data_IF_549704997719
#
_entry.id   IF_549704997719
#
_cell.length_a   1.000
_cell.length_b   1.000
_cell.length_c   1.000
_cell.angle_alpha   90.00
_cell.angle_beta   90.00
_cell.angle_gamma   90.00
#
_symmetry.space_group_name_H-M   'P 1'
#
loop_
_entity.id
_entity.type
_entity.pdbx_description
1 polymer ?
#
# COMPACT_ATOMS: atom_id res chain seq x y z
N UNK A 1 -18.50 -4.84 25.04
CA UNK A 1 -17.52 -4.12 23.88
C UNK A 1 -17.34 -5.24 22.36
N UNK A 2 -17.55 -4.52 21.57
CA UNK A 2 -18.15 -5.53 20.18
C UNK A 2 -16.89 -5.26 19.60
N UNK A 3 -15.76 -6.33 19.56
CA UNK A 3 -14.51 -6.62 19.23
C UNK A 3 -14.46 -6.55 17.35
N UNK A 4 -14.71 -5.53 16.77
CA UNK A 4 -14.25 -5.73 15.28
C UNK A 4 -13.89 -6.65 15.30
N UNK A 5 -13.58 -7.95 14.65
CA UNK A 5 -12.94 -8.76 14.26
C UNK A 5 -12.51 -8.37 12.79
N UNK A 6 -11.07 -8.21 13.26
CA UNK A 6 -9.64 -8.15 11.40
C UNK A 6 -10.68 -8.38 10.12
N UNK A 7 -11.40 -7.89 9.58
CA UNK A 7 -11.86 -8.37 8.07
C UNK A 7 -10.82 -8.85 7.35
N UNK A 8 -11.11 -9.55 6.43
CA UNK A 8 -10.09 -9.72 5.34
C UNK A 8 -10.25 -9.07 3.97
N UNK A 9 -11.48 -8.57 3.96
CA UNK A 9 -12.22 -7.60 3.07
C UNK A 9 -11.62 -6.18 3.44
N UNK A 10 -11.25 -6.01 4.56
CA UNK A 10 -10.68 -4.56 4.82
C UNK A 10 -9.17 -4.21 4.54
N UNK A 11 -8.42 -5.12 4.62
CA UNK A 11 -7.04 -5.50 4.13
C UNK A 11 -6.56 -5.46 2.72
N UNK A 12 -8.03 -6.55 2.36
CA UNK A 12 -7.68 -6.86 0.86
C UNK A 12 -7.83 -5.50 0.18
N UNK A 13 -8.88 -4.17 0.27
CA UNK A 13 -8.81 -3.07 -0.10
C UNK A 13 -8.00 -2.14 0.48
N UNK A 14 -7.24 -2.23 1.11
CA UNK A 14 -5.61 -1.96 1.00
C UNK A 14 -4.96 -2.38 0.23
N UNK A 15 -5.12 -3.38 -0.07
CA UNK A 15 -3.79 -3.92 -1.07
C UNK A 15 -4.35 -3.35 -2.36
N UNK A 16 -5.73 -3.38 -2.72
CA UNK A 16 -6.09 -3.28 -4.21
C UNK A 16 -6.37 -1.95 -4.56
N UNK A 17 -5.97 -0.83 -3.66
CA UNK A 17 -5.82 0.30 -3.55
C UNK A 17 -4.26 0.52 -3.90
N UNK A 18 -3.54 0.02 -3.30
CA UNK A 18 -1.67 0.11 -3.00
C UNK A 18 -1.47 -0.02 -4.74
N UNK A 19 -1.76 -1.30 -5.22
CA UNK A 19 -1.63 -2.16 -6.39
C UNK A 19 -1.67 -1.32 -7.73
N UNK A 20 -2.55 -0.42 -8.29
CA UNK A 20 -2.57 0.60 -9.27
C UNK A 20 -1.31 1.62 -8.80
N UNK A 21 -1.49 2.03 -7.66
CA UNK A 21 -0.39 2.75 -7.51
C UNK A 21 0.73 2.66 -7.68
N UNK A 22 1.53 1.44 -7.19
CA UNK A 22 3.02 0.68 -7.77
C UNK A 22 2.80 0.90 -9.09
N UNK A 23 2.17 0.94 -10.06
CA UNK A 23 2.14 1.15 -11.01
C UNK A 23 2.69 2.54 -11.99
N UNK A 24 1.52 3.36 -11.29
CA UNK A 24 1.53 4.72 -11.33
C UNK A 24 2.95 5.25 -10.89
N UNK A 25 3.16 5.05 -9.47
CA UNK A 25 4.24 5.97 -9.33
C UNK A 25 5.58 5.97 -9.73
N UNK A 26 6.14 4.34 -10.58
CA UNK A 26 7.34 4.81 -11.24
C UNK A 26 7.31 5.22 -12.69
N UNK A 27 6.05 5.57 -13.14
CA UNK A 27 5.34 6.69 -14.11
C UNK A 27 5.64 8.00 -13.78
N UNK A 28 4.91 7.89 -13.27
CA UNK A 28 5.37 9.78 -12.59
C UNK A 28 6.58 9.73 -12.23
N UNK A 29 7.49 8.93 -11.72
CA UNK A 29 8.77 9.64 -11.08
C UNK A 29 9.64 9.40 -12.47
N UNK A 30 9.43 8.98 -13.57
CA UNK A 30 10.20 8.96 -14.99
C UNK A 30 9.71 9.92 -15.56
N UNK A 31 8.20 10.17 -15.52
CA UNK A 31 8.08 11.49 -16.02
C UNK A 31 8.52 12.89 -15.53
N UNK A 32 8.42 12.78 -13.79
CA UNK A 32 9.53 13.82 -13.02
C UNK A 32 11.00 14.11 -13.57
N UNK A 33 11.78 12.80 -13.69
CA UNK A 33 13.01 12.80 -14.77
C UNK A 33 13.22 13.57 -15.58
N UNK A 34 12.37 13.46 -16.81
CA UNK A 34 12.31 14.03 -17.93
C UNK A 34 11.66 15.10 -17.26
N UNK A 35 10.62 16.32 -16.76
CA UNK A 35 10.49 17.14 -16.60
C UNK A 35 11.79 18.27 -16.10
N UNK A 36 12.64 17.50 -14.64
CA UNK A 36 13.60 17.78 -13.87
C UNK A 36 14.81 18.17 -14.96
N UNK A 37 14.69 17.06 -16.39
CA UNK A 37 15.94 17.22 -17.14
C UNK A 37 15.83 18.89 -18.70
N UNK A 38 14.48 19.32 -18.43
CA UNK A 38 13.75 20.09 -19.40
C UNK A 38 13.83 21.42 -18.71
N UNK A 39 13.01 21.37 -17.69
CA UNK A 39 12.83 22.75 -16.69
C UNK A 39 13.67 22.99 -15.51
N UNK A 40 14.02 21.77 -15.29
CA UNK A 40 14.32 21.96 -13.73
C UNK A 40 13.55 21.43 -12.77
N UNK A 41 12.36 21.48 -13.22
CA UNK A 41 11.20 21.35 -12.02
C UNK A 41 11.14 19.96 -11.30
N UNK A 42 11.09 20.08 -10.54
CA UNK A 42 11.12 18.96 -9.11
C UNK A 42 9.69 17.99 -8.92
N UNK A 43 8.73 18.95 -9.08
CA UNK A 43 7.17 18.74 -8.61
C UNK A 43 6.82 17.23 -9.18
N UNK A 44 7.06 16.57 -10.42
CA UNK A 44 6.55 15.44 -10.90
C UNK A 44 7.76 14.54 -10.01
N UNK A 45 8.32 14.76 -9.47
CA UNK A 45 9.49 14.12 -8.78
C UNK A 45 8.82 13.58 -7.38
N UNK A 46 9.02 14.50 -6.99
CA UNK A 46 8.49 14.94 -5.28
C UNK A 46 6.94 14.50 -5.21
N UNK A 47 5.81 14.40 -6.23
CA UNK A 47 4.78 13.82 -6.27
C UNK A 47 5.01 12.46 -6.92
N UNK A 48 6.13 11.91 -7.43
CA UNK A 48 6.31 10.18 -7.42
C UNK A 48 6.62 9.30 -6.69
N UNK A 49 7.12 10.37 -5.78
CA UNK A 49 7.91 9.78 -4.67
C UNK A 49 6.79 9.71 -3.44
N UNK A 50 6.21 10.55 -3.31
CA UNK A 50 5.03 10.61 -2.26
C UNK A 50 3.97 9.72 -2.55
N UNK A 51 3.57 9.63 -3.39
CA UNK A 51 3.01 8.43 -4.22
C UNK A 51 3.54 7.12 -3.97
N UNK A 52 4.74 6.47 -4.31
CA UNK A 52 5.09 5.46 -3.94
C UNK A 52 5.63 5.36 -2.45
N UNK A 53 6.20 6.06 -1.91
CA UNK A 53 5.68 5.85 0.23
C UNK A 53 4.19 5.73 0.30
N UNK A 54 3.51 6.45 -0.02
CA UNK A 54 1.74 6.26 0.17
C UNK A 54 1.59 4.51 -0.28
N UNK A 55 2.53 4.24 -1.18
CA UNK A 55 2.25 2.66 -2.03
C UNK A 55 2.80 1.55 -1.01
N UNK A 56 3.97 1.78 -0.38
CA UNK A 56 4.50 1.06 0.33
C UNK A 56 3.81 0.80 1.83
N UNK A 57 3.68 1.96 2.42
CA UNK A 57 2.98 1.98 3.41
C UNK A 57 1.45 1.00 3.65
N UNK A 58 0.67 1.72 2.19
CA UNK A 58 -0.46 0.77 2.28
C UNK A 58 -0.66 -0.79 2.24
N UNK A 59 0.16 -0.72 1.25
CA UNK A 59 0.93 -2.32 1.14
C UNK A 59 1.49 -2.86 2.50
N UNK A 60 2.19 -2.46 3.28
CA UNK A 60 2.30 -3.27 4.56
C UNK A 60 1.44 -2.90 5.48
N UNK A 61 0.56 -2.38 5.62
CA UNK A 61 -0.37 -2.30 6.58
C UNK A 61 -1.44 -3.11 6.10
N UNK A 62 -1.99 -3.31 4.72
CA UNK A 62 -2.32 -4.11 4.03
C UNK A 62 -2.10 -5.66 4.42
N UNK A 63 -1.18 -6.01 4.00
CA UNK A 63 -0.10 -7.04 4.64
C UNK A 63 0.15 -7.50 5.89
N UNK A 64 0.15 -6.94 7.01
CA UNK A 64 0.57 -6.94 8.39
C UNK A 64 -1.37 -7.49 8.90
N UNK A 65 -2.18 -6.72 7.90
CA UNK A 65 -3.34 -7.04 8.76
C UNK A 65 -4.08 -8.55 8.15
N UNK A 66 -3.50 -8.95 6.78
CA UNK A 66 -3.96 -9.79 6.10
C UNK A 66 -3.23 -11.07 7.19
N UNK A 67 -1.82 -10.97 7.22
CA UNK A 67 -1.03 -11.90 8.24
C UNK A 67 -2.14 -12.22 9.43
N UNK A 68 -2.00 -10.73 10.27
CA UNK A 68 -2.60 -11.42 11.39
C UNK A 68 -4.11 -11.79 11.30
N UNK A 69 -4.91 -11.99 10.22
CA UNK A 69 -6.23 -12.94 10.28
C UNK A 69 -5.99 -13.86 10.07
N UNK A 70 -5.20 -14.18 9.16
CA UNK A 70 -4.72 -15.79 9.18
C UNK A 70 -4.40 -16.59 10.04
N UNK A 71 -3.84 -15.58 10.89
CA UNK A 71 -2.43 -16.69 12.13
C UNK A 71 -3.73 -16.33 13.29
N UNK A 72 -4.29 -15.11 13.35
CA UNK A 72 -5.38 -15.42 14.72
C UNK A 72 -6.28 -16.27 14.32
N UNK A 73 -7.06 -16.50 13.23
CA UNK A 73 -7.46 -17.84 12.96
C UNK A 73 -7.32 -19.52 13.35
N UNK A 74 -5.86 -19.75 13.02
CA UNK A 74 -5.03 -20.50 13.61
C UNK A 74 -5.56 -20.74 15.02
N UNK A 75 -5.07 -19.98 15.74
CA UNK A 75 -4.48 -20.40 17.40
C UNK A 75 -6.20 -20.33 18.01
N UNK A 76 -7.14 -19.98 17.21
CA UNK A 76 -8.76 -20.41 17.54
C UNK A 76 -9.46 -22.21 17.25
N UNK A 77 -8.49 -22.39 16.30
CA UNK A 77 -8.98 -24.06 15.90
C UNK A 77 -8.21 -25.23 16.60
N UNK A 78 -6.71 -25.03 17.11
CA UNK A 78 -5.91 -25.72 17.98
C UNK A 78 -6.18 -25.88 19.37
N UNK A 79 -7.17 -25.66 20.07
CA UNK A 79 -7.73 -25.39 21.07
C UNK A 79 -9.28 -25.93 21.38
N UNK A 80 -9.73 -26.81 19.94
CA UNK A 80 -11.16 -27.12 20.09
C UNK A 80 -10.82 -28.78 19.92
#
# INVERSE_FOLDING_TARGET
MKKNKPTLFGALKFLGIAFPLFFIAPIVITIGFKALKKDGNYIFLILGLALGLVAILSTAYGLMKISRFIFDKDEANDKS
#
